data_IF_653948397717
#
_entry.id   IF_653948397717
#
_cell.length_a   1.000
_cell.length_b   1.000
_cell.length_c   1.000
_cell.angle_alpha   90.00
_cell.angle_beta   90.00
_cell.angle_gamma   90.00
#
_symmetry.space_group_name_H-M   'P 1'
#
loop_
_entity.id
_entity.type
_entity.pdbx_description
1 polymer ?
#
# COMPACT_ATOMS: atom_id res chain seq x y z
N UNK A 1 11.83 -24.00 -72.14
CA UNK A 1 10.47 -23.53 -71.58
C UNK A 1 10.42 -24.30 -69.78
N UNK A 2 10.78 -22.70 -69.36
CA UNK A 2 10.42 -23.16 -67.68
C UNK A 2 9.21 -22.50 -66.93
N UNK A 3 8.09 -22.75 -66.62
CA UNK A 3 6.81 -22.84 -66.15
C UNK A 3 7.14 -22.33 -65.52
N UNK A 4 7.12 -20.93 -64.40
CA UNK A 4 6.97 -20.00 -63.26
C UNK A 4 5.62 -20.75 -62.45
N UNK A 5 5.55 -21.55 -61.66
CA UNK A 5 4.21 -21.64 -60.69
C UNK A 5 4.31 -20.54 -59.89
N UNK A 6 3.00 -19.78 -60.19
CA UNK A 6 2.57 -18.63 -60.00
C UNK A 6 2.15 -18.84 -58.24
N UNK A 7 2.62 -18.67 -57.04
CA UNK A 7 2.03 -19.33 -55.89
C UNK A 7 0.59 -18.10 -55.75
N UNK A 8 -0.69 -18.91 -55.31
CA UNK A 8 -1.65 -18.32 -55.09
C UNK A 8 -1.29 -17.53 -54.20
N UNK A 9 -2.37 -16.24 -54.28
CA UNK A 9 -2.03 -14.89 -53.39
C UNK A 9 -3.12 -15.08 -52.08
N UNK A 10 -3.43 -16.47 -51.75
CA UNK A 10 -3.94 -16.98 -50.64
C UNK A 10 -3.22 -17.57 -49.42
N UNK A 11 -1.85 -17.54 -49.90
CA UNK A 11 -1.03 -18.15 -49.20
C UNK A 11 -0.10 -17.02 -48.30
N UNK A 12 -0.04 -15.87 -49.05
CA UNK A 12 0.31 -14.80 -48.38
C UNK A 12 -0.49 -14.16 -47.47
N UNK A 13 -1.57 -13.78 -47.72
CA UNK A 13 -2.73 -13.32 -47.13
C UNK A 13 -2.88 -14.11 -45.60
N UNK A 14 -2.70 -15.69 -45.36
CA UNK A 14 -2.54 -16.20 -44.48
C UNK A 14 -1.48 -15.84 -43.35
N UNK A 15 -0.43 -16.04 -44.16
CA UNK A 15 1.02 -15.71 -43.30
C UNK A 15 0.83 -14.20 -42.59
N UNK A 16 0.24 -13.11 -43.16
CA UNK A 16 0.18 -11.92 -42.66
C UNK A 16 -0.74 -11.91 -41.61
N UNK A 17 -1.75 -12.57 -41.76
CA UNK A 17 -2.94 -12.62 -40.52
C UNK A 17 -2.39 -13.39 -39.31
N UNK A 18 -1.69 -14.37 -39.51
CA UNK A 18 -1.07 -14.93 -38.35
C UNK A 18 0.07 -14.35 -37.59
N UNK A 19 0.81 -13.34 -38.72
CA UNK A 19 1.77 -12.43 -38.23
C UNK A 19 0.74 -11.47 -37.53
N UNK A 20 0.19 -10.87 -37.18
CA UNK A 20 -0.52 -10.19 -36.81
C UNK A 20 -1.59 -10.54 -35.10
N UNK A 21 -1.15 -12.00 -35.44
CA UNK A 21 -1.42 -12.21 -34.21
C UNK A 21 -0.91 -12.31 -33.05
N UNK A 22 0.58 -12.45 -33.61
CA UNK A 22 1.87 -12.05 -32.51
C UNK A 22 2.29 -10.72 -32.12
N UNK A 23 1.27 -9.66 -31.56
CA UNK A 23 1.17 -8.39 -31.02
C UNK A 23 2.54 -9.38 -29.51
N UNK A 24 3.90 -8.59 -29.45
CA UNK A 24 4.73 -9.43 -28.59
C UNK A 24 3.78 -8.55 -27.29
N UNK A 25 3.13 -9.60 -26.16
CA UNK A 25 2.83 -8.53 -25.32
C UNK A 25 3.73 -7.88 -24.16
N UNK A 26 3.87 -6.27 -24.90
CA UNK A 26 4.25 -4.98 -24.49
C UNK A 26 4.00 -5.08 -22.73
N UNK A 27 4.41 -6.17 -21.90
CA UNK A 27 4.68 -5.76 -20.73
C UNK A 27 5.03 -4.57 -20.45
N UNK A 28 4.08 -3.36 -20.14
CA UNK A 28 4.79 -2.21 -19.96
C UNK A 28 5.26 -2.26 -19.05
N UNK A 29 6.54 -2.19 -18.68
CA UNK A 29 7.69 -2.07 -17.26
C UNK A 29 7.08 -1.45 -16.18
N UNK A 30 7.10 -2.41 -15.20
CA UNK A 30 6.57 -1.19 -13.93
C UNK A 30 6.98 -0.19 -13.75
N UNK A 31 6.58 0.89 -13.67
CA UNK A 31 7.14 2.10 -13.06
C UNK A 31 7.95 2.43 -12.25
N UNK A 32 7.96 1.55 -10.77
CA UNK A 32 8.83 1.24 -9.88
C UNK A 32 8.96 -0.06 -9.41
N UNK A 33 10.02 -0.60 -8.84
CA UNK A 33 10.28 -1.89 -8.46
C UNK A 33 9.32 -2.46 -7.27
N UNK A 34 9.43 -1.27 -6.42
CA UNK A 34 8.57 -1.98 -5.41
C UNK A 34 7.42 -1.00 -5.10
N UNK A 35 6.44 -1.36 -3.82
CA UNK A 35 5.83 -0.43 -3.44
C UNK A 35 5.38 -1.05 -1.84
N UNK A 36 6.10 -0.13 -1.01
CA UNK A 36 5.15 -0.57 0.15
C UNK A 36 4.51 0.64 1.37
N UNK A 37 3.39 -0.13 1.67
CA UNK A 37 2.02 0.49 2.19
C UNK A 37 1.98 0.39 3.79
N UNK A 38 1.62 2.02 4.63
CA UNK A 38 1.39 1.93 5.73
C UNK A 38 0.44 2.93 6.11
N UNK A 39 -0.53 2.34 6.79
CA UNK A 39 -1.81 3.20 7.22
C UNK A 39 -2.34 2.19 8.53
N UNK A 40 -4.07 2.65 7.76
CA UNK A 40 -4.96 2.12 8.52
C UNK A 40 -6.10 0.72 7.71
N UNK A 41 -7.61 0.69 7.82
CA UNK A 41 -8.00 -0.14 7.07
C UNK A 41 -8.65 0.45 5.42
N UNK A 42 -8.45 1.68 5.52
CA UNK A 42 -8.46 2.18 4.47
C UNK A 42 -7.33 1.54 3.30
N UNK A 43 -6.19 0.69 3.70
CA UNK A 43 -5.30 0.41 2.60
C UNK A 43 -5.11 -1.27 3.56
N UNK A 44 -5.40 -1.36 4.24
CA UNK A 44 -5.53 -2.73 5.02
C UNK A 44 -5.64 -4.11 4.09
N UNK A 45 -4.83 -4.47 3.42
CA UNK A 45 -5.17 -5.96 2.44
C UNK A 45 -5.72 -7.62 3.24
N UNK A 46 -5.37 -7.11 4.62
CA UNK A 46 -5.85 -8.29 5.26
C UNK A 46 -4.42 -8.60 6.51
N UNK A 47 -4.21 -7.96 6.96
CA UNK A 47 -3.14 -7.96 8.15
C UNK A 47 -4.19 -8.17 9.34
N UNK A 48 -5.42 -7.44 9.87
CA UNK A 48 -6.18 -7.97 10.55
C UNK A 48 -6.96 -9.45 10.65
N UNK A 49 -6.66 -10.07 9.53
CA UNK A 49 -7.54 -11.65 9.37
C UNK A 49 -7.19 -12.84 10.87
N UNK A 50 -5.75 -12.63 11.21
CA UNK A 50 -5.79 -13.21 12.34
C UNK A 50 -5.74 -12.37 13.57
N UNK A 51 -6.12 -11.28 13.88
CA UNK A 51 -5.61 -10.55 15.05
C UNK A 51 -7.19 -11.18 15.91
N UNK A 52 -7.48 -10.83 17.06
CA UNK A 52 -8.57 -11.20 17.92
C UNK A 52 -9.03 -9.66 18.02
N UNK A 53 -9.69 -9.63 17.01
CA UNK A 53 -10.24 -7.74 16.83
C UNK A 53 -11.18 -7.48 16.06
N UNK A 54 -12.23 -6.75 16.69
CA UNK A 54 -13.70 -6.43 16.16
C UNK A 54 -13.43 -5.20 14.30
N UNK A 55 -12.10 -4.62 14.47
CA UNK A 55 -11.79 -4.32 13.25
C UNK A 55 -11.52 -5.27 12.43
N UNK A 56 -11.99 -6.37 12.09
CA UNK A 56 -12.30 -7.32 10.93
C UNK A 56 -13.19 -7.16 10.20
N UNK A 57 -12.52 -7.60 8.37
CA UNK A 57 -13.87 -7.50 7.77
C UNK A 57 -13.73 -8.44 6.57
N UNK A 58 -13.21 -9.75 7.33
CA UNK A 58 -12.72 -11.03 6.29
C UNK A 58 -13.59 -11.71 6.17
N UNK A 59 -15.03 -11.22 5.61
CA UNK A 59 -16.45 -12.12 5.78
C UNK A 59 -16.88 -10.95 4.64
N UNK A 60 -19.06 -11.56 3.67
CA UNK A 60 -19.27 -11.06 3.74
C UNK A 60 -20.42 -10.11 3.88
N UNK A 61 -20.34 -8.69 3.58
CA UNK A 61 -19.93 -7.97 1.88
C UNK A 61 -18.74 -7.64 1.17
N UNK A 62 -17.93 -7.58 2.54
CA UNK A 62 -16.43 -7.74 2.01
C UNK A 62 -15.62 -8.55 1.15
N UNK A 63 -15.23 -7.93 0.40
CA UNK A 63 -14.50 -8.61 -0.64
C UNK A 63 -14.98 -9.21 -2.00
N UNK A 64 -16.48 -9.09 -1.93
CA UNK A 64 -17.34 -9.65 -2.94
C UNK A 64 -17.63 -9.47 -4.48
N UNK A 65 -16.49 -8.33 -4.83
CA UNK A 65 -15.71 -8.36 -6.19
C UNK A 65 -14.40 -9.13 -6.59
N UNK A 66 -14.24 -9.93 -5.45
CA UNK A 66 -13.21 -10.69 -5.83
C UNK A 66 -13.64 -11.90 -5.70
N UNK A 67 -12.98 -12.77 -7.45
CA UNK A 67 -13.29 -13.74 -7.03
C UNK A 67 -13.50 -15.32 -6.18
N UNK A 68 -12.04 -14.79 -5.15
CA UNK A 68 -12.20 -15.69 -3.98
C UNK A 68 -12.48 -15.49 -2.64
N UNK A 69 -13.88 -14.06 -3.20
CA UNK A 69 -14.23 -13.75 -1.78
C UNK A 69 -13.70 -13.03 -0.82
N UNK A 70 -13.78 -12.62 0.38
CA UNK A 70 -13.34 -11.91 1.06
C UNK A 70 -11.71 -11.83 1.73
N UNK A 71 -11.23 -10.65 1.88
CA UNK A 71 -10.05 -10.27 1.49
C UNK A 71 -9.10 -10.12 2.85
N UNK A 72 -10.16 -9.39 3.67
CA UNK A 72 -9.52 -8.61 4.85
C UNK A 72 -9.29 -7.00 4.21
N UNK A 73 -9.84 -6.53 3.30
CA UNK A 73 -9.97 -4.94 2.34
C UNK A 73 -11.30 -4.39 3.02
N UNK A 74 -11.27 -3.63 3.50
CA UNK A 74 -12.21 -2.67 4.46
C UNK A 74 -13.23 -1.95 2.85
N UNK A 75 -13.37 -3.16 1.92
CA UNK A 75 -14.58 -2.48 1.35
C UNK A 75 -14.77 -3.61 0.08
N UNK A 76 -15.68 -3.63 -1.06
CA UNK A 76 -16.25 -4.63 -1.65
C UNK A 76 -15.09 -5.35 -2.74
N UNK A 77 -13.98 -4.48 -2.57
CA UNK A 77 -13.00 -4.86 -3.98
C UNK A 77 -12.01 -4.25 -3.49
N UNK A 78 -11.62 -3.34 -4.71
CA UNK A 78 -10.02 -3.07 -4.73
C UNK A 78 -9.80 -1.55 -3.27
N UNK A 79 -8.50 -1.67 -2.68
CA UNK A 79 -8.93 -0.31 -2.21
C UNK A 79 -7.57 0.56 -2.69
N UNK A 80 -7.89 2.02 -2.06
CA UNK A 80 -6.71 2.46 -2.95
C UNK A 80 -5.05 2.18 -3.42
N UNK A 81 -4.32 1.89 -2.37
CA UNK A 81 -3.40 0.74 -2.48
C UNK A 81 -3.32 -0.48 -3.85
N UNK A 82 -4.49 -0.60 -3.82
CA UNK A 82 -4.62 -1.76 -5.06
C UNK A 82 -4.66 -1.01 -6.38
N UNK A 83 -5.51 -0.01 -6.61
CA UNK A 83 -5.52 1.05 -7.98
C UNK A 83 -4.35 1.54 -8.08
N UNK A 84 -3.28 1.86 -6.88
CA UNK A 84 -2.20 2.39 -6.99
C UNK A 84 -1.02 1.03 -7.70
N UNK A 85 -1.16 0.12 -6.83
CA UNK A 85 -0.83 -1.46 -7.62
C UNK A 85 -0.51 -1.82 -9.24
N UNK A 86 -2.24 -1.06 -9.64
CA UNK A 86 -2.68 -1.33 -10.56
C UNK A 86 -1.65 -0.16 -11.58
N UNK A 87 -1.85 0.86 -11.57
CA UNK A 87 -1.46 2.05 -12.10
C UNK A 87 0.09 1.92 -12.11
N UNK A 88 0.81 1.25 -11.23
CA UNK A 88 2.17 1.33 -11.74
C UNK A 88 2.64 0.22 -12.39
N UNK A 89 1.80 -0.94 -12.61
CA UNK A 89 2.51 -1.99 -13.57
C UNK A 89 2.78 -3.26 -13.07
N UNK A 90 3.04 -2.96 -11.59
CA UNK A 90 3.05 -4.44 -10.56
C UNK A 90 2.01 -5.41 -11.03
N UNK A 91 2.55 -6.34 -11.16
CA UNK A 91 1.92 -7.63 -11.79
C UNK A 91 1.05 -8.78 -10.79
N UNK A 92 1.40 -8.38 -9.31
CA UNK A 92 0.26 -9.02 -8.01
C UNK A 92 -0.32 -7.68 -7.41
N UNK A 93 -1.15 -8.05 -6.35
CA UNK A 93 -1.38 -6.60 -5.80
C UNK A 93 -0.46 -7.23 -4.06
N UNK A 94 -0.04 -6.11 -3.49
CA UNK A 94 0.63 -6.29 -2.66
C UNK A 94 0.18 -6.93 -1.37
N UNK A 95 0.97 -7.89 -0.92
CA UNK A 95 0.11 -9.00 -0.21
C UNK A 95 0.52 -7.97 1.49
N UNK A 96 -0.33 -8.43 2.14
CA UNK A 96 -0.25 -8.41 3.62
C UNK A 96 0.88 -8.45 4.22
N UNK A 97 1.83 -7.87 5.27
CA UNK A 97 2.79 -8.43 5.97
C UNK A 97 2.46 -9.68 6.83
N UNK A 98 0.95 -10.08 7.26
CA UNK A 98 1.12 -11.20 7.93
C UNK A 98 0.96 -12.40 7.27
N UNK A 99 1.21 -12.29 5.58
CA UNK A 99 1.25 -13.53 5.16
C UNK A 99 2.29 -13.40 3.74
N UNK A 100 2.94 -12.27 3.62
CA UNK A 100 4.03 -12.14 2.40
C UNK A 100 5.05 -13.14 2.49
N UNK A 101 5.43 -13.75 1.55
CA UNK A 101 6.78 -14.41 1.30
C UNK A 101 7.55 -13.49 1.33
N UNK A 102 8.91 -13.81 1.38
CA UNK A 102 10.25 -13.25 0.60
C UNK A 102 10.27 -13.03 -0.17
N UNK A 103 9.94 -13.86 -1.48
CA UNK A 103 10.09 -13.50 -3.05
C UNK A 103 8.69 -11.68 -3.06
N UNK A 104 7.93 -12.16 -2.44
CA UNK A 104 6.41 -11.21 -2.46
C UNK A 104 7.46 -9.65 -1.75
N UNK A 105 7.80 -10.13 -0.78
CA UNK A 105 8.79 -8.71 -0.13
C UNK A 105 9.67 -8.19 -1.28
N UNK A 106 10.38 -8.71 -2.29
CA UNK A 106 10.69 -8.29 -3.35
C UNK A 106 10.68 -6.62 -3.53
N UNK A 107 8.63 -7.16 -3.86
CA UNK A 107 7.73 -5.82 -4.82
C UNK A 107 6.99 -5.08 -3.80
N UNK A 108 7.52 -5.52 -2.42
CA UNK A 108 6.27 -4.70 -1.72
C UNK A 108 6.07 -5.17 -0.98
N UNK A 109 5.43 -4.37 0.07
CA UNK A 109 5.03 -5.24 1.01
C UNK A 109 3.45 -4.14 1.94
N UNK A 110 2.51 -4.14 2.29
CA UNK A 110 1.16 -3.88 3.13
C UNK A 110 1.37 -4.27 4.57
N UNK A 111 1.67 -3.24 5.27
CA UNK A 111 1.81 -3.44 6.99
C UNK A 111 0.59 -2.44 7.69
N UNK A 112 -0.36 -2.14 6.69
CA UNK A 112 -1.64 -1.19 7.27
C UNK A 112 -2.22 -2.22 7.99
N UNK A 113 -2.99 -1.63 8.80
CA UNK A 113 -3.72 -2.69 9.74
C UNK A 113 -5.07 -1.45 10.32
N UNK A 114 -6.29 -2.56 10.07
CA UNK A 114 -7.96 -1.92 10.55
C UNK A 114 -7.38 -1.39 12.30
N UNK A 115 -8.26 -0.18 12.44
CA UNK A 115 -7.88 0.30 13.93
C UNK A 115 -6.89 1.20 14.25
N UNK A 116 -5.46 1.09 12.77
CA UNK A 116 -4.35 1.62 13.84
C UNK A 116 -4.68 2.60 13.34
N UNK A 117 -3.78 4.09 14.53
CA UNK A 117 -3.45 5.07 14.83
C UNK A 117 -1.65 5.16 14.55
N UNK A 118 -2.02 6.41 14.25
CA UNK A 118 -0.45 7.19 14.56
C UNK A 118 0.41 6.93 16.13
N UNK A 119 -0.21 6.67 17.06
CA UNK A 119 -0.57 6.29 18.53
C UNK A 119 -0.63 4.59 18.65
N UNK A 120 0.04 4.24 19.41
CA UNK A 120 0.13 2.98 19.24
C UNK A 120 -1.33 2.22 20.08
N UNK A 121 -2.09 3.72 21.44
CA UNK A 121 -3.11 3.21 21.90
C UNK A 121 -4.31 3.37 21.00
N UNK A 122 -4.27 3.93 20.26
CA UNK A 122 -4.90 4.58 19.14
C UNK A 122 -5.63 2.89 19.00
N UNK A 123 -7.57 2.73 18.67
CA UNK A 123 -7.59 1.86 18.41
C UNK A 123 -7.52 0.35 18.81
N UNK A 124 -6.91 0.33 20.12
CA UNK A 124 -6.68 -0.93 21.08
C UNK A 124 -8.52 -1.05 21.69
N UNK A 125 -9.44 -0.22 21.90
CA UNK A 125 -10.98 -0.40 22.18
C UNK A 125 -11.25 -1.22 21.57
N UNK A 126 -10.99 -1.34 20.00
CA UNK A 126 -11.52 -2.45 19.19
C UNK A 126 -10.34 -3.94 19.34
N UNK A 127 -9.54 -4.09 20.13
CA UNK A 127 -8.81 -5.07 20.26
C UNK A 127 -7.24 -5.00 19.31
N UNK A 128 -6.86 -6.26 18.92
CA UNK A 128 -5.38 -6.20 18.82
C UNK A 128 -5.64 -5.71 17.05
N UNK A 129 -4.60 -5.39 16.75
CA UNK A 129 -4.05 -4.47 15.50
C UNK A 129 -2.83 -4.24 15.58
N UNK A 130 -2.13 -4.02 14.45
CA UNK A 130 -0.84 -3.24 13.92
C UNK A 130 -0.35 -2.37 14.03
N UNK A 131 -0.41 -1.06 15.14
CA UNK A 131 -0.22 -0.05 15.37
C UNK A 131 1.27 0.73 14.64
N UNK A 132 1.44 1.88 14.11
CA UNK A 132 2.16 2.62 13.08
C UNK A 132 3.80 2.53 13.76
N UNK A 133 3.60 1.86 14.87
CA UNK A 133 5.63 1.63 15.13
C UNK A 133 5.60 0.14 14.99
N UNK A 134 4.37 -0.82 15.12
CA UNK A 134 4.63 -1.99 14.70
C UNK A 134 4.81 -2.33 13.05
N UNK A 135 4.49 -1.63 12.34
CA UNK A 135 4.19 -1.10 10.84
C UNK A 135 5.71 -0.84 10.57
N UNK A 136 6.73 -0.18 11.48
CA UNK A 136 7.67 0.63 11.25
C UNK A 136 8.72 -0.82 11.60
N UNK A 137 8.29 -1.89 12.17
CA UNK A 137 9.38 -2.66 12.85
C UNK A 137 9.22 -3.64 11.70
N UNK A 138 8.18 -4.42 11.18
CA UNK A 138 7.78 -4.94 10.31
C UNK A 138 7.99 -4.47 8.86
N UNK A 139 8.30 -3.74 8.67
CA UNK A 139 9.08 -3.18 7.79
C UNK A 139 10.63 -3.34 7.84
N UNK A 140 11.19 -3.12 9.27
CA UNK A 140 12.51 -3.49 9.13
C UNK A 140 12.89 -4.76 8.68
N UNK A 141 11.87 -5.63 9.29
CA UNK A 141 12.39 -7.17 9.10
C UNK A 141 11.97 -7.48 7.65
N UNK A 142 11.24 -6.77 6.91
CA UNK A 142 11.37 -6.51 5.54
C UNK A 142 12.92 -6.52 4.60
N UNK A 143 13.67 -5.03 5.39
CA UNK A 143 14.37 -4.70 4.90
C UNK A 143 15.89 -5.54 5.41
N UNK A 144 15.49 -6.49 6.50
CA UNK A 144 16.33 -7.46 6.44
C UNK A 144 16.36 -8.64 5.89
N UNK A 145 15.05 -9.09 5.09
CA UNK A 145 14.95 -10.00 4.51
C UNK A 145 15.53 -9.93 2.83
N UNK A 146 15.32 -8.58 2.66
CA UNK A 146 16.07 -8.17 1.23
C UNK A 146 17.01 -7.90 1.63
N UNK A 147 18.23 -8.13 2.69
CA UNK A 147 19.83 -8.03 2.75
C UNK A 147 20.11 -9.06 2.39
N UNK A 148 19.69 -9.65 3.26
CA UNK A 148 20.19 -10.93 2.47
C UNK A 148 20.23 -11.65 0.96
N UNK A 149 19.22 -11.18 0.39
CA UNK A 149 19.14 -11.39 -0.72
C UNK A 149 19.86 -10.22 -1.87
N UNK A 150 20.15 -9.01 -1.74
CA UNK A 150 20.48 -8.02 -1.93
C UNK A 150 21.87 -7.39 -1.84
N UNK A 151 22.06 -7.86 -0.64
CA UNK A 151 23.60 -6.99 0.33
C UNK A 151 23.74 -5.47 0.28
N UNK A 152 24.61 -5.01 -0.68
CA UNK A 152 25.05 -3.81 -0.65
C UNK A 152 24.14 -2.61 -1.40
N UNK A 153 23.14 -4.16 -2.44
CA UNK A 153 22.43 -3.47 -3.77
C UNK A 153 20.63 -2.84 -2.75
N UNK A 154 20.65 -3.30 -1.41
CA UNK A 154 19.69 -3.07 -0.76
C UNK A 154 18.89 -1.96 -0.37
N UNK A 155 19.83 -0.77 -0.27
CA UNK A 155 19.61 0.58 -0.36
C UNK A 155 19.32 0.92 -1.64
N UNK A 156 20.03 0.76 -2.99
CA UNK A 156 19.68 1.07 -4.03
C UNK A 156 18.45 0.83 -4.60
N UNK A 157 18.03 -0.30 -4.45
CA UNK A 157 16.65 -1.37 -4.52
C UNK A 157 15.57 -0.45 -3.75
N UNK A 158 15.62 0.21 -2.55
CA UNK A 158 14.74 0.72 -1.76
C UNK A 158 14.57 2.05 -2.47
N UNK A 159 15.61 2.35 -2.51
CA UNK A 159 15.40 4.08 -3.27
C UNK A 159 14.86 4.17 -4.59
N UNK A 160 14.41 3.09 -4.60
CA UNK A 160 13.34 3.40 -6.03
C UNK A 160 11.97 2.91 -6.00
N UNK A 161 11.69 2.18 -4.75
CA UNK A 161 10.55 1.83 -4.34
C UNK A 161 9.36 3.11 -4.20
N UNK A 162 7.84 2.85 -4.16
CA UNK A 162 7.22 3.44 -3.77
C UNK A 162 6.79 3.84 -2.42
N UNK A 163 6.71 4.50 -1.39
CA UNK A 163 6.33 4.80 -0.11
C UNK A 163 4.59 5.02 -0.21
N UNK A 164 3.49 5.11 0.65
CA UNK A 164 2.90 5.55 0.93
C UNK A 164 2.23 5.33 2.34
N UNK A 165 1.94 6.72 3.31
CA UNK A 165 1.24 6.62 4.81
C UNK A 165 0.00 7.21 4.65
N UNK A 166 -1.28 5.72 5.00
CA UNK A 166 -2.56 7.19 5.37
C UNK A 166 -3.05 6.00 6.52
N UNK A 167 -2.44 7.18 7.61
CA UNK A 167 -3.07 7.07 8.48
C UNK A 167 -3.38 8.27 9.47
N UNK A 168 -4.06 8.24 10.73
CA UNK A 168 -4.48 9.16 11.58
C UNK A 168 -5.61 9.30 12.29
N UNK A 169 -6.38 8.95 11.50
CA UNK A 169 -7.75 8.86 11.63
C UNK A 169 -8.41 7.92 12.69
N UNK A 170 -7.61 7.15 12.85
CA UNK A 170 -7.93 6.54 14.35
C UNK A 170 -7.49 6.67 15.68
N UNK A 171 -6.64 8.12 15.44
CA UNK A 171 -6.06 8.60 16.73
C UNK A 171 -7.41 9.47 17.41
N UNK A 172 -8.08 10.02 16.52
CA UNK A 172 -9.09 10.91 16.49
C UNK A 172 -10.35 9.68 17.20
N UNK A 173 -10.87 9.06 16.02
CA UNK A 173 -12.25 8.54 16.43
C UNK A 173 -12.21 7.33 17.35
N UNK A 174 -11.02 6.51 17.64
CA UNK A 174 -11.06 5.24 18.34
C UNK A 174 -9.76 6.09 19.78
N UNK A 175 -9.52 7.21 19.98
CA UNK A 175 -9.27 7.39 21.16
C UNK A 175 -9.80 8.75 21.24
N UNK A 176 -9.47 10.04 20.98
CA UNK A 176 -9.82 11.21 21.12
C UNK A 176 -11.23 11.32 21.11
N UNK A 177 -11.88 11.01 20.21
CA UNK A 177 -13.23 11.33 20.79
C UNK A 177 -14.24 10.26 21.69
N UNK A 178 -13.26 8.95 21.73
CA UNK A 178 -13.94 7.74 23.02
C UNK A 178 -14.51 8.84 24.38
N UNK A 179 -15.16 8.03 24.61
CA UNK A 179 -16.30 8.88 26.46
C UNK A 179 -15.13 8.64 27.06
N UNK A 180 -14.84 9.78 27.97
CA UNK A 180 -13.16 9.80 28.84
C UNK A 180 -12.33 9.73 28.59
N UNK A 181 -11.79 9.83 27.12
CA UNK A 181 -10.69 10.31 26.76
C UNK A 181 -9.84 10.87 27.30
N UNK A 182 -8.88 10.14 28.04
CA UNK A 182 -7.64 11.18 28.74
C UNK A 182 -7.20 12.09 27.51
N UNK A 183 -7.25 11.64 26.20
CA UNK A 183 -6.43 12.40 25.23
C UNK A 183 -6.88 14.05 24.76
N UNK A 184 -8.45 13.88 25.08
CA UNK A 184 -9.48 14.64 25.20
C UNK A 184 -9.70 15.83 26.35
N UNK A 185 -8.92 15.74 27.13
CA UNK A 185 -8.64 15.93 28.19
C UNK A 185 -7.93 16.32 28.62
N UNK A 186 -6.48 16.21 27.41
CA UNK A 186 -5.20 16.49 27.98
C UNK A 186 -5.08 17.64 27.04
N UNK A 187 -5.73 17.53 25.25
CA UNK A 187 -5.42 18.43 24.55
C UNK A 187 -6.90 18.94 23.50
N UNK A 188 -6.62 20.22 23.16
CA UNK A 188 -7.93 20.68 21.83
C UNK A 188 -7.26 19.78 20.79
N UNK A 189 -8.86 19.74 20.35
CA UNK A 189 -8.30 19.18 18.61
C UNK A 189 -7.24 19.73 17.88
N UNK A 190 -6.97 20.82 17.99
CA UNK A 190 -5.67 21.45 16.75
C UNK A 190 -4.18 21.27 18.14
N UNK A 191 -4.16 21.10 19.40
CA UNK A 191 -3.29 20.92 20.06
C UNK A 191 -2.59 18.94 19.10
N UNK A 192 -3.82 18.42 19.52
CA UNK A 192 -3.58 16.49 18.91
C UNK A 192 -3.12 16.84 17.93
N UNK A 193 -4.20 17.14 16.86
CA UNK A 193 -3.38 17.40 15.47
C UNK A 193 -1.70 17.43 15.52
N UNK A 194 -1.42 19.18 16.06
CA UNK A 194 0.40 19.00 16.39
C UNK A 194 0.84 17.94 16.63
N UNK A 195 0.67 17.40 18.18
CA UNK A 195 1.32 16.15 18.73
C UNK A 195 1.06 14.55 18.01
N UNK A 196 0.33 14.75 17.39
CA UNK A 196 0.25 13.70 15.88
C UNK A 196 1.30 13.61 15.04
N UNK A 197 1.58 15.20 14.73
CA UNK A 197 1.44 15.41 13.27
C UNK A 197 3.63 15.03 13.94
N UNK A 198 3.68 15.71 15.18
CA UNK A 198 5.49 15.64 15.55
C UNK A 198 5.47 14.08 16.02
N UNK A 199 4.54 13.21 15.97
CA UNK A 199 5.35 12.04 16.33
C UNK A 199 4.99 11.10 15.37
N UNK A 200 4.32 11.72 14.01
CA UNK A 200 4.23 10.93 12.39
C UNK A 200 5.88 10.95 11.93
N UNK A 201 6.38 12.92 12.08
CA UNK A 201 7.55 12.76 11.86
C UNK A 201 8.63 12.20 12.48
N UNK A 202 8.54 12.11 13.75
CA UNK A 202 9.66 11.45 14.53
C UNK A 202 9.42 9.89 13.88
N UNK A 203 8.80 9.28 13.94
CA UNK A 203 8.03 8.02 13.89
C UNK A 203 8.80 7.54 12.10
N UNK A 204 8.65 8.23 11.16
CA UNK A 204 9.05 8.55 9.84
C UNK A 204 10.99 8.69 9.72
N UNK A 205 11.46 9.38 10.65
CA UNK A 205 12.92 9.64 10.62
C UNK A 205 13.48 8.25 10.10
N UNK A 206 12.70 7.00 10.67
CA UNK A 206 13.14 5.79 10.42
C UNK A 206 12.76 5.23 8.39
N UNK A 207 11.73 6.06 8.26
CA UNK A 207 11.63 6.10 6.62
C UNK A 207 11.97 7.11 6.04
N UNK A 208 13.04 8.16 7.10
CA UNK A 208 13.57 9.40 6.28
C UNK A 208 13.76 9.55 5.22
N UNK A 209 14.59 8.75 3.92
CA UNK A 209 14.72 8.65 2.99
C UNK A 209 13.68 8.76 1.94
N UNK A 210 12.34 8.29 2.19
CA UNK A 210 10.82 8.35 1.58
C UNK A 210 10.87 10.35 1.42
N UNK A 211 11.02 11.05 2.88
CA UNK A 211 10.64 12.39 3.07
C UNK A 211 11.61 13.03 2.10
N UNK A 212 12.67 12.66 1.94
CA UNK A 212 13.73 13.77 1.38
C UNK A 212 13.26 13.45 -0.48
N UNK A 213 12.36 12.74 -0.75
CA UNK A 213 12.09 12.33 -2.22
C UNK A 213 11.11 12.92 -3.30
N UNK A 214 9.70 13.64 -2.72
CA UNK A 214 8.90 13.62 -3.68
C UNK A 214 8.41 12.50 -3.95
N UNK A 215 8.55 11.18 -3.60
CA UNK A 215 8.09 10.07 -3.96
C UNK A 215 7.40 9.39 -2.63
N UNK A 216 6.78 10.10 -1.95
CA UNK A 216 6.18 9.75 -0.32
C UNK A 216 4.43 10.52 -0.76
N UNK A 217 3.59 9.30 -0.51
CA UNK A 217 2.23 10.39 -0.55
C UNK A 217 1.99 9.62 1.03
N UNK A 218 1.72 10.79 1.40
CA UNK A 218 1.28 10.96 2.84
C UNK A 218 -0.18 11.42 2.48
N UNK A 219 -1.23 11.13 3.33
CA UNK A 219 -2.17 11.77 3.11
C UNK A 219 -3.28 11.16 4.65
N UNK A 220 -3.91 12.76 5.19
CA UNK A 220 -4.60 12.90 6.22
C UNK A 220 -6.13 13.14 6.16
N UNK A 221 -6.97 12.47 6.83
CA UNK A 221 -8.22 12.38 6.54
C UNK A 221 -9.29 13.54 7.29
N UNK A 222 -8.18 13.92 8.55
CA UNK A 222 -8.82 14.60 9.02
C UNK A 222 -8.57 16.58 8.71
N UNK A 223 -9.93 17.15 8.63
CA UNK A 223 -9.15 18.42 8.34
C UNK A 223 -8.64 19.26 8.72
N UNK A 224 -8.22 18.71 9.91
CA UNK A 224 -7.50 20.40 10.83
C UNK A 224 -6.06 19.43 10.83
N UNK A 225 -5.38 18.08 10.64
CA UNK A 225 -4.40 17.55 10.32
C UNK A 225 -3.53 18.05 8.68
N UNK A 226 -5.00 18.23 7.60
CA UNK A 226 -5.06 18.66 6.71
C UNK A 226 -4.60 19.68 6.42
N UNK A 227 -5.45 20.86 7.35
CA UNK A 227 -4.56 22.36 7.39
C UNK A 227 -3.13 22.48 7.71
N UNK A 228 -2.61 21.54 8.54
CA UNK A 228 -1.50 22.01 9.07
C UNK A 228 -0.02 21.36 7.91
N UNK A 229 -0.53 20.57 6.93
CA UNK A 229 0.05 19.64 6.31
C UNK A 229 0.90 20.21 5.01
N UNK A 230 1.45 21.38 4.93
CA UNK A 230 1.70 21.56 3.11
C UNK A 230 2.16 20.84 2.11
N UNK A 231 2.79 19.68 2.76
CA UNK A 231 2.69 18.50 1.60
C UNK A 231 1.63 17.85 1.07
N UNK A 232 1.14 18.35 -0.13
CA UNK A 232 0.08 18.02 -1.50
C UNK A 232 1.04 17.64 -2.10
N UNK A 233 1.13 16.83 -3.14
CA UNK A 233 1.84 16.50 -4.32
C UNK A 233 0.38 15.96 -4.77
N UNK A 234 -0.49 16.47 -4.85
CA UNK A 234 -1.18 16.20 -6.34
C UNK A 234 -0.11 16.49 -7.46
N UNK A 235 0.36 15.75 -8.48
CA UNK A 235 0.36 15.59 -9.38
C UNK A 235 -0.55 15.85 -10.17
N UNK A 236 -1.48 16.77 -11.04
CA UNK A 236 -2.12 16.67 -12.06
C UNK A 236 -1.88 15.71 -13.11
N UNK A 237 -2.64 14.70 -13.61
CA UNK A 237 -2.35 13.75 -14.79
C UNK A 237 -2.81 14.59 -15.84
#
# INVERSE_FOLDING_TARGET
MVTLLRKPPCLIFVLLAVASSMQPCIHEAASVPCYFIFGDSMVDSGNNNRLSTSAKVNYPPYGIDFPAGPTGRFTNGKTLADIITEHLGLKDYIQPFATATESEMMIGVNYASGSSGIRDEAGSNLGSHVGFNQQLNNHQVTISSLTKTLNDSTSAHLNQCLYTVGIGSNDYINDYFLPCSATSTQYTPDEFAGVLIDQLFEANQDIARCWSKKDCLVWFRSNWLHSKFNCFIWQEW
#
